data_IF_401148211453
#
_entry.id   IF_401148211453
#
_cell.length_a   1.000
_cell.length_b   1.000
_cell.length_c   1.000
_cell.angle_alpha   90.00
_cell.angle_beta   90.00
_cell.angle_gamma   90.00
#
_symmetry.space_group_name_H-M   'P 1'
#
loop_
_entity.id
_entity.type
_entity.pdbx_description
1 polymer ?
#
# COMPACT_ATOMS: atom_id res chain seq x y z
N UNK A 1 -9.66 44.73 -3.60
CA UNK A 1 -9.91 44.03 -3.20
C UNK A 1 -8.85 42.83 -2.62
N UNK A 2 -9.31 42.73 -1.08
CA UNK A 2 -8.47 42.19 -0.45
C UNK A 2 -9.04 40.34 -0.84
N UNK A 3 -8.62 39.49 -1.92
CA UNK A 3 -8.30 38.32 -2.22
C UNK A 3 -7.72 37.24 -1.06
N UNK A 4 -8.93 36.54 -0.77
CA UNK A 4 -8.82 35.47 0.57
C UNK A 4 -6.86 35.10 0.27
N UNK A 5 -6.50 34.74 1.16
CA UNK A 5 -5.01 33.90 1.78
C UNK A 5 -5.30 32.62 0.72
N UNK A 6 -4.63 32.08 -0.39
CA UNK A 6 -4.51 30.81 -0.33
C UNK A 6 -3.67 30.06 0.46
N UNK A 7 -4.68 28.47 0.57
CA UNK A 7 -4.59 27.56 2.07
C UNK A 7 -3.56 27.10 1.62
N UNK A 8 -2.63 26.79 2.66
CA UNK A 8 -1.75 25.99 1.78
C UNK A 8 -2.03 24.16 1.02
N UNK A 9 -3.43 23.48 1.81
CA UNK A 9 -3.73 22.44 1.31
C UNK A 9 -3.86 22.37 -0.03
N UNK A 10 -4.91 23.34 -0.59
CA UNK A 10 -5.12 24.30 -2.02
C UNK A 10 -3.68 24.22 -3.09
N UNK A 11 -2.87 24.70 -2.45
CA UNK A 11 -1.70 24.67 -3.20
C UNK A 11 -0.68 22.98 -3.13
N UNK A 12 -0.91 22.46 -2.37
CA UNK A 12 -0.69 21.23 -2.11
C UNK A 12 -0.84 20.25 -3.43
N UNK A 13 -3.00 20.18 -3.28
CA UNK A 13 -3.32 19.64 -4.34
C UNK A 13 -3.01 19.81 -5.74
N UNK A 14 -2.74 21.05 -6.08
CA UNK A 14 -2.71 21.72 -7.37
C UNK A 14 -0.78 20.80 -7.74
N UNK A 15 0.09 21.25 -6.48
CA UNK A 15 1.07 20.56 -7.00
C UNK A 15 1.35 19.41 -7.44
N UNK A 16 0.55 18.75 -6.49
CA UNK A 16 -0.01 17.22 -6.96
C UNK A 16 -0.51 16.61 -8.11
N UNK A 17 -1.00 17.56 -8.49
CA UNK A 17 -2.17 17.59 -9.76
C UNK A 17 -3.62 16.59 -8.69
N UNK A 18 -4.03 16.49 -8.44
CA UNK A 18 -5.27 16.35 -7.86
C UNK A 18 -6.58 17.29 -7.82
N UNK A 19 -5.81 18.75 -7.71
CA UNK A 19 -7.00 19.57 -7.88
C UNK A 19 -7.94 19.42 -9.21
N UNK A 20 -8.84 20.25 -9.03
CA UNK A 20 -9.96 20.55 -9.97
C UNK A 20 -9.45 21.09 -10.97
N UNK A 21 -9.73 21.31 -12.39
CA UNK A 21 -9.12 21.85 -13.54
C UNK A 21 -9.65 23.26 -12.78
N UNK A 22 -10.60 23.83 -12.56
CA UNK A 22 -11.45 25.03 -12.23
C UNK A 22 -10.42 25.72 -10.51
N UNK A 23 -10.28 24.72 -9.52
CA UNK A 23 -9.31 25.16 -8.90
C UNK A 23 -8.14 25.55 -8.81
N UNK A 24 -7.44 24.55 -10.20
CA UNK A 24 -5.83 24.47 -10.74
C UNK A 24 -5.47 26.05 -11.47
N UNK A 25 -6.67 26.38 -12.43
CA UNK A 25 -7.04 27.62 -12.94
C UNK A 25 -6.55 28.94 -11.86
N UNK A 26 -7.65 28.69 -10.96
CA UNK A 26 -7.28 29.93 -9.57
C UNK A 26 -6.41 29.83 -9.17
N UNK A 27 -5.48 28.62 -8.78
CA UNK A 27 -4.55 28.67 -8.25
C UNK A 27 -3.35 29.16 -8.59
N UNK A 28 -3.49 28.85 -10.31
CA UNK A 28 -2.38 29.17 -11.05
C UNK A 28 -2.17 30.68 -11.23
N UNK A 29 -3.70 31.30 -11.46
CA UNK A 29 -3.65 32.80 -11.26
C UNK A 29 -3.37 33.57 -10.22
N UNK A 30 -3.83 33.28 -8.95
CA UNK A 30 -3.15 33.67 -7.71
C UNK A 30 -1.41 33.49 -7.71
N UNK A 31 -0.78 32.49 -7.93
CA UNK A 31 0.48 32.23 -7.83
C UNK A 31 0.97 32.77 -8.79
N UNK A 32 0.32 33.21 -9.55
CA UNK A 32 1.88 34.16 -11.06
C UNK A 32 1.35 36.01 -10.04
N UNK A 33 0.27 35.95 -9.95
CA UNK A 33 -0.29 37.28 -9.57
C UNK A 33 0.03 38.61 -7.97
N UNK A 34 0.23 37.10 -7.00
CA UNK A 34 1.02 37.43 -5.57
C UNK A 34 2.33 36.79 -5.55
N UNK A 35 3.41 37.56 -5.42
CA UNK A 35 4.40 37.25 -4.62
C UNK A 35 4.68 36.40 -3.40
N UNK A 36 4.00 36.83 -2.73
CA UNK A 36 3.77 35.54 -1.13
C UNK A 36 3.06 34.25 -1.65
N UNK A 37 1.97 33.97 -2.39
CA UNK A 37 1.48 33.38 -2.97
C UNK A 37 2.50 32.12 -3.19
N UNK A 38 4.05 32.77 -4.66
CA UNK A 38 4.64 32.27 -5.24
C UNK A 38 5.81 32.09 -4.34
N UNK A 39 6.27 32.38 -3.54
CA UNK A 39 7.64 31.78 -2.58
C UNK A 39 6.83 30.75 -1.85
N UNK A 40 5.34 30.61 -1.17
CA UNK A 40 4.95 29.70 -0.83
C UNK A 40 5.05 28.49 -1.64
N UNK A 41 4.07 28.89 -2.78
CA UNK A 41 4.29 27.78 -3.51
C UNK A 41 5.48 26.82 -3.89
N UNK A 42 6.66 27.75 -4.05
CA UNK A 42 7.89 27.24 -3.98
C UNK A 42 8.61 26.78 -2.77
N UNK A 43 8.42 27.08 -1.77
CA UNK A 43 8.65 26.57 -0.19
C UNK A 43 7.87 24.84 -0.39
N UNK A 44 6.83 24.84 -0.72
CA UNK A 44 5.85 23.45 -0.91
C UNK A 44 6.68 22.51 -1.43
N UNK A 45 7.03 23.36 -3.07
CA UNK A 45 7.16 21.77 -3.98
C UNK A 45 9.02 21.32 -3.78
N UNK A 46 9.96 22.27 -3.12
CA UNK A 46 10.72 21.84 -2.90
C UNK A 46 10.63 21.26 -1.40
N UNK A 47 9.92 21.03 -0.78
CA UNK A 47 9.71 20.01 0.69
C UNK A 47 8.87 18.54 0.00
N UNK A 48 8.46 19.16 -1.31
CA UNK A 48 7.70 17.78 -1.80
C UNK A 48 8.51 17.25 -2.92
N UNK A 49 9.54 17.89 -3.13
CA UNK A 49 10.83 17.25 -3.79
C UNK A 49 11.80 16.56 -3.21
N UNK A 50 12.08 17.50 -2.35
CA UNK A 50 12.92 17.00 -0.87
C UNK A 50 12.10 15.89 -0.68
N UNK A 51 10.80 15.24 -0.47
CA UNK A 51 10.55 14.54 0.23
C UNK A 51 10.90 13.20 -1.05
N UNK A 52 10.50 13.66 -1.98
CA UNK A 52 10.59 12.80 -3.22
C UNK A 52 12.20 12.16 -2.99
N UNK A 53 13.21 13.13 -3.07
CA UNK A 53 15.03 12.25 -3.31
C UNK A 53 15.02 11.74 -2.04
N UNK A 54 14.20 12.21 -0.52
CA UNK A 54 14.08 11.23 0.64
C UNK A 54 13.65 9.91 0.40
N UNK A 55 12.14 9.95 -0.05
CA UNK A 55 12.15 8.56 -1.36
C UNK A 55 13.21 7.63 -1.54
N UNK A 56 14.09 8.16 -2.44
CA UNK A 56 15.18 7.75 -3.08
C UNK A 56 16.09 7.40 -2.19
N UNK A 57 16.25 7.80 -1.21
CA UNK A 57 17.79 8.01 -0.01
C UNK A 57 17.28 7.09 0.66
N UNK A 58 15.91 6.21 1.04
CA UNK A 58 15.40 5.73 2.32
C UNK A 58 15.85 4.47 2.59
N UNK A 59 16.48 4.47 2.11
CA UNK A 59 17.71 2.86 2.90
C UNK A 59 18.73 3.41 4.37
N UNK A 60 18.41 4.45 4.48
CA UNK A 60 19.24 5.26 5.81
C UNK A 60 18.56 5.84 6.69
N UNK A 61 17.62 6.38 6.67
CA UNK A 61 17.19 7.45 7.56
C UNK A 61 16.08 7.23 7.89
N UNK A 62 16.53 6.61 9.68
CA UNK A 62 15.31 6.61 10.70
C UNK A 62 14.80 8.04 11.32
N UNK A 63 13.27 8.70 10.54
CA UNK A 63 13.25 9.85 11.22
C UNK A 63 12.75 9.37 13.16
N UNK A 64 13.57 10.41 13.82
CA UNK A 64 13.22 10.05 15.20
C UNK A 64 12.31 11.18 16.00
N UNK A 65 11.31 10.45 16.69
CA UNK A 65 10.16 10.88 17.40
C UNK A 65 10.16 11.77 17.97
N UNK A 66 11.24 12.54 18.12
CA UNK A 66 11.70 13.99 18.24
C UNK A 66 11.17 15.09 16.90
N UNK A 67 11.60 14.81 15.72
CA UNK A 67 11.37 15.14 14.77
C UNK A 67 9.97 15.36 14.62
N UNK A 68 9.45 14.24 14.43
CA UNK A 68 7.40 14.06 14.52
C UNK A 68 7.32 14.83 15.10
N UNK A 69 7.16 14.93 16.61
CA UNK A 69 6.55 15.67 17.70
C UNK A 69 7.52 16.91 17.48
N UNK A 70 8.22 17.69 16.83
CA UNK A 70 8.57 18.82 16.28
C UNK A 70 7.69 19.20 15.32
N UNK A 71 7.49 18.97 13.98
CA UNK A 71 6.59 18.78 13.35
C UNK A 71 4.74 18.92 13.88
N UNK A 72 4.49 18.45 14.26
CA UNK A 72 3.16 18.04 15.09
C UNK A 72 2.48 19.24 16.21
N UNK A 73 3.95 19.87 16.32
CA UNK A 73 3.56 20.89 17.21
C UNK A 73 3.51 22.29 16.55
N UNK A 74 3.58 21.91 15.14
CA UNK A 74 3.32 23.31 14.42
C UNK A 74 2.25 23.04 13.61
N UNK A 75 1.67 22.00 13.94
CA UNK A 75 0.34 21.62 12.98
C UNK A 75 -0.99 21.71 13.88
N UNK A 76 -2.26 22.18 13.40
CA UNK A 76 -3.50 22.01 13.74
C UNK A 76 -3.94 20.86 13.93
N UNK A 77 -4.29 20.49 15.23
CA UNK A 77 -4.98 19.06 15.89
C UNK A 77 -5.17 18.11 14.52
N UNK A 78 -6.46 18.79 13.96
CA UNK A 78 -6.70 17.80 12.76
C UNK A 78 -5.91 17.10 11.21
N UNK A 79 -4.72 18.34 11.62
CA UNK A 79 -3.55 18.05 10.70
C UNK A 79 -2.44 17.01 11.10
N UNK A 80 -2.24 17.10 12.14
CA UNK A 80 -1.54 15.92 12.51
C UNK A 80 -1.88 14.58 12.42
N UNK A 81 -3.53 14.03 12.51
CA UNK A 81 -4.25 13.02 12.14
C UNK A 81 -3.99 12.78 10.45
N UNK A 82 -3.85 14.06 9.75
CA UNK A 82 -4.22 13.84 8.61
C UNK A 82 -3.01 13.33 8.19
N UNK A 83 -1.63 14.66 8.45
CA UNK A 83 -0.07 14.16 7.99
C UNK A 83 0.22 12.64 8.89
N UNK A 84 -0.54 12.31 9.27
CA UNK A 84 -0.26 10.97 9.94
C UNK A 84 -0.95 9.83 9.91
N UNK A 85 -1.84 10.09 9.00
CA UNK A 85 -2.25 8.97 7.58
C UNK A 85 -1.66 9.00 6.69
N UNK A 86 -1.13 10.26 6.14
CA UNK A 86 -0.74 10.74 4.62
C UNK A 86 1.41 10.29 4.90
N UNK A 87 1.77 10.12 5.90
CA UNK A 87 2.86 9.77 6.38
C UNK A 87 2.67 7.86 6.60
N UNK A 88 1.72 7.17 7.19
CA UNK A 88 1.56 5.88 6.93
C UNK A 88 1.55 5.41 5.52
N UNK A 89 -0.04 6.40 5.01
CA UNK A 89 0.39 6.32 3.43
C UNK A 89 1.98 6.53 2.58
N UNK A 90 3.01 7.34 2.69
CA UNK A 90 3.91 7.12 2.14
C UNK A 90 4.63 6.19 2.96
N UNK A 91 4.54 5.67 4.32
CA UNK A 91 5.16 4.52 5.18
C UNK A 91 4.71 3.44 4.77
N UNK A 92 3.56 3.49 3.49
CA UNK A 92 3.37 2.39 2.87
C UNK A 92 4.37 1.52 2.21
N UNK A 93 5.17 0.81 2.55
CA UNK A 93 6.20 0.16 1.78
C UNK A 93 5.58 -0.91 0.57
N UNK A 94 5.40 -0.01 -0.15
CA UNK A 94 4.78 -0.70 -1.50
C UNK A 94 6.03 -2.08 -1.98
N UNK A 95 5.19 -3.11 -1.49
CA UNK A 95 5.71 -4.71 -2.31
C UNK A 95 5.98 -4.90 -3.40
N UNK A 96 7.23 -4.86 -3.73
CA UNK A 96 7.31 -5.56 -5.00
C UNK A 96 7.30 -6.95 -5.06
N UNK A 97 6.52 -7.53 -5.87
CA UNK A 97 6.15 -8.92 -6.05
C UNK A 97 7.68 -9.45 -6.70
N UNK A 98 8.52 -9.67 -6.03
CA UNK A 98 9.38 -10.58 -6.50
C UNK A 98 9.59 -12.01 -7.13
N UNK A 99 8.82 -12.91 -6.48
CA UNK A 99 8.24 -13.87 -7.24
C UNK A 99 6.79 -14.15 -7.45
N UNK A 100 6.10 -14.54 -8.75
CA UNK A 100 5.07 -14.94 -8.77
C UNK A 100 4.99 -16.45 -9.66
N UNK A 101 4.67 -17.45 -8.91
CA UNK A 101 4.77 -19.07 -9.87
C UNK A 101 4.05 -18.87 -11.05
N UNK A 102 3.01 -17.91 -11.23
CA UNK A 102 2.39 -18.10 -12.82
C UNK A 102 3.13 -17.31 -13.95
N UNK A 103 4.34 -16.43 -13.36
CA UNK A 103 4.65 -15.86 -14.28
C UNK A 103 6.33 -16.87 -14.54
N UNK A 104 7.09 -17.72 -13.71
CA UNK A 104 7.80 -18.04 -14.22
C UNK A 104 7.98 -19.30 -14.93
N UNK A 105 8.58 -19.58 -16.12
CA UNK A 105 8.67 -20.27 -16.49
C UNK A 105 9.20 -21.78 -15.85
N UNK A 106 8.74 -23.35 -16.27
CA UNK A 106 8.18 -24.61 -15.47
C UNK A 106 9.63 -25.38 -14.53
N UNK A 107 11.22 -24.43 -14.88
CA UNK A 107 12.29 -24.45 -14.60
C UNK A 107 12.95 -24.43 -13.61
N UNK A 108 12.07 -23.74 -12.59
CA UNK A 108 13.11 -23.97 -10.87
C UNK A 108 12.53 -25.00 -10.33
N UNK A 109 14.30 -26.02 -10.30
CA UNK A 109 14.35 -27.21 -9.60
C UNK A 109 13.90 -27.34 -7.94
N UNK A 110 12.79 -26.95 -7.56
CA UNK A 110 12.60 -27.21 -6.28
C UNK A 110 11.12 -27.37 -5.47
N UNK A 111 10.22 -26.73 -6.91
CA UNK A 111 8.91 -26.60 -6.81
C UNK A 111 7.86 -28.25 -7.05
N UNK A 112 8.47 -28.81 -6.80
CA UNK A 112 7.45 -30.68 -6.70
C UNK A 112 6.46 -30.32 -5.71
N UNK A 113 5.16 -29.48 -6.29
CA UNK A 113 4.32 -29.95 -5.15
C UNK A 113 3.23 -29.11 -5.77
N UNK A 114 3.24 -28.05 -6.52
CA UNK A 114 2.26 -27.13 -7.11
C UNK A 114 0.99 -28.24 -7.17
N UNK A 115 -0.14 -28.45 -6.99
CA UNK A 115 -1.26 -28.77 -6.71
C UNK A 115 -1.67 -27.96 -8.57
N UNK A 116 -2.67 -28.80 -9.12
CA UNK A 116 -3.35 -28.12 -10.63
C UNK A 116 -4.03 -26.90 -9.81
N UNK A 117 -4.03 -25.37 -10.23
CA UNK A 117 -4.25 -24.67 -10.11
C UNK A 117 -3.70 -23.45 -8.93
N UNK A 118 -2.75 -23.91 -8.29
CA UNK A 118 -2.10 -23.07 -6.97
C UNK A 118 -1.35 -22.43 -7.62
N UNK A 119 -0.93 -21.02 -6.78
CA UNK A 119 -0.05 -19.62 -7.41
C UNK A 119 0.59 -19.44 -5.44
N UNK A 120 1.80 -19.19 -6.33
CA UNK A 120 2.75 -18.79 -5.03
C UNK A 120 2.72 -17.15 -5.26
N UNK A 121 2.85 -16.15 -4.54
CA UNK A 121 3.77 -15.03 -4.49
C UNK A 121 4.53 -14.48 -3.38
N UNK A 122 5.41 -14.27 -3.72
CA UNK A 122 6.33 -13.49 -2.97
C UNK A 122 6.39 -11.97 -2.88
N UNK A 123 6.06 -11.15 -2.01
CA UNK A 123 6.24 -9.73 -2.05
C UNK A 123 7.19 -9.33 -1.17
N UNK A 124 8.52 -8.21 -1.07
CA UNK A 124 9.13 -7.90 -0.61
C UNK A 124 8.87 -6.42 -0.38
N UNK A 125 9.46 -5.39 0.57
CA UNK A 125 9.91 -3.70 0.77
C UNK A 125 10.75 -3.74 1.87
N UNK A 126 11.12 -3.08 2.25
CA UNK A 126 12.21 -2.25 2.95
C UNK A 126 11.45 -2.72 4.57
N UNK A 127 10.09 -2.63 5.02
CA UNK A 127 9.58 -3.28 5.94
C UNK A 127 9.59 -4.45 6.37
N UNK A 128 9.36 -5.22 5.39
CA UNK A 128 9.37 -6.76 5.36
C UNK A 128 8.99 -7.14 4.31
N UNK A 129 8.81 -8.32 4.24
CA UNK A 129 8.17 -9.57 2.91
C UNK A 129 6.73 -10.30 3.62
N UNK A 130 6.36 -11.09 2.52
CA UNK A 130 4.88 -11.55 2.91
C UNK A 130 5.21 -12.57 1.71
N UNK A 131 4.90 -14.12 2.27
CA UNK A 131 4.39 -15.25 0.96
C UNK A 131 3.02 -15.13 1.30
N UNK A 132 2.12 -15.61 0.13
CA UNK A 132 0.93 -15.60 -0.48
C UNK A 132 0.86 -17.03 -1.54
N UNK A 133 -0.10 -17.68 -0.56
CA UNK A 133 -0.23 -19.16 -1.18
C UNK A 133 -1.60 -18.89 -1.48
N UNK A 134 -2.29 -18.79 -2.77
CA UNK A 134 -3.72 -19.21 -3.31
C UNK A 134 -3.78 -20.17 -3.93
N UNK A 135 -4.83 -21.00 -3.63
CA UNK A 135 -5.46 -22.22 -3.89
C UNK A 135 -6.88 -21.77 -4.45
N UNK A 136 -7.64 -23.28 -5.02
CA UNK A 136 -9.28 -22.75 -5.53
C UNK A 136 -9.44 -23.68 -4.17
N UNK A 137 -10.83 -23.33 -3.77
CA UNK A 137 -11.66 -23.81 -2.66
C UNK A 137 -12.39 -25.36 -3.14
N UNK A 138 -12.76 -26.00 -2.15
CA UNK A 138 -13.57 -27.14 -3.19
C UNK A 138 -15.34 -26.18 -3.34
N UNK A 139 -15.09 -26.21 -4.77
CA UNK A 139 -16.60 -25.84 -4.93
C UNK A 139 -16.26 -24.16 -5.98
N UNK A 140 -15.00 -24.01 -6.27
CA UNK A 140 -14.81 -23.14 -7.33
C UNK A 140 -15.22 -21.66 -7.27
N UNK A 141 -15.83 -21.56 -6.52
CA UNK A 141 -16.41 -20.13 -6.43
C UNK A 141 -15.38 -19.07 -5.92
N UNK A 142 -14.95 -19.35 -4.87
CA UNK A 142 -14.02 -19.11 -3.71
C UNK A 142 -12.49 -19.67 -3.46
N UNK A 143 -11.77 -18.55 -3.84
CA UNK A 143 -9.84 -18.96 -3.38
C UNK A 143 -9.40 -19.01 -1.84
N UNK A 144 -9.06 -19.91 -1.83
CA UNK A 144 -8.41 -19.66 -0.38
C UNK A 144 -6.83 -19.38 -0.47
N UNK A 145 -6.78 -18.01 0.46
CA UNK A 145 -5.28 -17.12 0.42
C UNK A 145 -5.00 -17.30 1.49
N UNK A 146 -3.61 -18.12 1.78
CA UNK A 146 -2.46 -18.14 3.15
C UNK A 146 -1.61 -17.62 3.23
N UNK A 147 -1.23 -17.08 3.75
CA UNK A 147 0.07 -15.86 3.82
C UNK A 147 0.63 -15.86 5.22
N UNK A 148 2.08 -15.56 5.05
CA UNK A 148 2.77 -15.17 5.94
C UNK A 148 3.34 -14.39 6.08
N UNK A 149 2.92 -13.12 6.82
CA UNK A 149 3.65 -12.03 7.28
C UNK A 149 5.61 -12.01 7.92
N UNK A 150 6.83 -11.28 7.08
CA UNK A 150 7.99 -11.25 7.90
C UNK A 150 8.24 -9.51 8.00
N UNK A 151 8.17 -8.84 8.97
CA UNK A 151 8.63 -7.81 9.33
C UNK A 151 10.27 -7.59 9.98
N UNK A 152 10.38 -6.92 8.77
CA UNK A 152 12.23 -6.74 9.27
C UNK A 152 12.59 -6.19 10.26
N UNK A 153 11.78 -5.47 11.20
CA UNK A 153 11.97 -4.86 12.47
C UNK A 153 11.82 -6.30 13.52
N UNK A 154 12.96 -6.47 14.18
CA UNK A 154 13.39 -7.41 15.14
C UNK A 154 12.80 -7.32 16.35
N UNK A 155 11.45 -6.31 16.13
CA UNK A 155 10.13 -6.21 17.42
C UNK A 155 8.58 -6.82 16.67
N UNK A 156 9.02 -6.55 15.85
CA UNK A 156 7.28 -6.87 15.01
C UNK A 156 6.57 -8.77 15.36
N UNK A 157 7.44 -9.25 15.66
CA UNK A 157 7.01 -11.18 15.97
C UNK A 157 6.06 -10.98 17.29
N UNK A 158 4.45 -10.94 17.54
CA UNK A 158 4.08 -10.42 18.80
C UNK A 158 2.89 -9.17 18.17
N UNK A 159 2.94 -8.19 17.32
CA UNK A 159 2.18 -7.21 16.96
C UNK A 159 0.81 -7.89 16.23
N UNK A 160 -0.37 -7.07 16.66
CA UNK A 160 -1.53 -7.71 16.14
C UNK A 160 -1.39 -7.11 14.75
N UNK A 161 -1.61 -7.95 13.88
CA UNK A 161 -1.29 -7.89 11.90
C UNK A 161 -2.57 -7.86 11.93
N UNK A 162 -3.45 -6.30 10.99
CA UNK A 162 -3.98 -6.69 10.35
C UNK A 162 -4.12 -6.76 8.77
N UNK A 163 -4.61 -7.62 7.82
CA UNK A 163 -4.72 -8.01 6.80
C UNK A 163 -5.49 -7.28 5.82
N UNK A 164 -6.26 -6.45 4.89
CA UNK A 164 -7.23 -6.15 4.08
C UNK A 164 -7.41 -6.38 2.99
N UNK A 165 -7.98 -7.54 2.16
CA UNK A 165 -8.01 -7.32 0.73
C UNK A 165 -9.05 -6.22 0.06
N UNK A 166 -8.90 -5.54 -0.64
CA UNK A 166 -9.79 -4.47 -1.40
C UNK A 166 -9.84 -4.71 -2.86
N UNK A 167 -11.20 -5.54 -3.18
CA UNK A 167 -11.57 -5.52 -4.96
C UNK A 167 -11.36 -4.29 -5.71
N UNK A 168 -10.56 -4.36 -6.30
CA UNK A 168 -10.50 -3.37 -7.42
C UNK A 168 -11.87 -3.16 -8.38
N UNK A 169 -12.46 -4.05 -8.28
CA UNK A 169 -13.88 -3.70 -9.35
C UNK A 169 -14.99 -2.77 -8.50
N UNK A 170 -15.24 -2.97 -7.61
CA UNK A 170 -16.26 -2.15 -6.31
C UNK A 170 -15.38 -1.69 -5.66
N UNK A 171 -14.61 -1.97 -4.60
CA UNK A 171 -14.19 -1.75 -3.36
C UNK A 171 -14.49 -2.46 -2.26
N UNK A 172 -14.62 -3.65 -2.47
CA UNK A 172 -14.94 -4.75 -1.61
C UNK A 172 -13.93 -4.58 -0.26
N UNK A 173 -14.19 -4.61 0.69
CA UNK A 173 -12.66 -5.26 1.84
C UNK A 173 -13.14 -5.85 2.15
N UNK A 174 -12.19 -7.03 2.16
CA UNK A 174 -11.91 -8.23 3.26
C UNK A 174 -11.11 -8.31 4.24
N UNK A 175 -11.51 -8.34 5.80
CA UNK A 175 -10.39 -8.05 6.47
C UNK A 175 -9.98 -9.58 6.93
N UNK A 176 -8.57 -10.04 7.60
CA UNK A 176 -8.43 -10.99 8.57
C UNK A 176 -7.31 -10.68 9.17
N UNK A 177 -7.01 -11.35 10.77
CA UNK A 177 -6.43 -10.81 11.57
C UNK A 177 -4.85 -12.08 11.20
N UNK A 178 -3.88 -11.62 11.34
CA UNK A 178 -2.62 -12.68 11.39
C UNK A 178 -2.44 -13.30 13.12
N UNK A 179 -2.02 -14.24 13.02
CA UNK A 179 -1.19 -14.80 14.69
C UNK A 179 -0.42 -14.34 15.07
N UNK A 180 0.32 -14.63 15.66
CA UNK A 180 1.80 -14.32 16.86
C UNK A 180 2.83 -14.79 15.93
N UNK A 181 2.77 -15.63 14.89
CA UNK A 181 3.39 -15.98 13.75
C UNK A 181 3.55 -15.41 12.46
N UNK A 182 2.71 -14.22 12.55
CA UNK A 182 2.05 -13.33 11.02
C UNK A 182 1.46 -14.70 10.17
N UNK A 183 1.03 -15.58 10.13
CA UNK A 183 0.30 -16.29 9.40
C UNK A 183 -1.46 -15.79 9.42
N UNK A 184 -1.61 -16.03 8.10
CA UNK A 184 -3.33 -15.58 8.03
C UNK A 184 -4.14 -15.73 6.65
N UNK A 185 -5.11 -15.96 6.51
CA UNK A 185 -5.98 -16.84 5.99
C UNK A 185 -7.38 -15.65 5.28
N UNK A 186 -7.88 -15.89 4.31
CA UNK A 186 -8.65 -14.97 3.61
C UNK A 186 -9.39 -15.84 2.34
N UNK A 187 -10.62 -15.58 2.50
CA UNK A 187 -11.47 -16.91 1.25
C UNK A 187 -12.00 -15.24 0.25
N UNK A 188 -10.95 -15.57 -1.13
CA UNK A 188 -11.50 -14.01 -1.73
C UNK A 188 -12.11 -14.62 -3.19
N UNK A 189 -12.44 -13.84 -3.80
CA UNK A 189 -13.56 -13.92 -5.13
C UNK A 189 -12.47 -13.83 -6.48
N UNK A 190 -12.57 -14.82 -7.76
CA UNK A 190 -11.58 -13.96 -8.64
C UNK A 190 -11.81 -12.55 -8.63
N UNK A 191 -10.72 -12.21 -9.20
CA UNK A 191 -10.61 -10.82 -9.30
C UNK A 191 -9.37 -10.29 -9.43
N UNK A 192 -9.30 -8.55 -9.43
CA UNK A 192 -7.52 -7.99 -9.13
C UNK A 192 -8.04 -7.43 -7.28
N UNK A 193 -6.90 -7.71 -6.45
CA UNK A 193 -7.20 -7.10 -5.41
C UNK A 193 -5.98 -6.03 -4.82
N UNK A 194 -5.65 -5.39 -3.79
CA UNK A 194 -5.47 -4.53 -3.56
C UNK A 194 -4.94 -5.07 -2.07
N UNK A 195 -3.86 -5.50 -1.48
CA UNK A 195 -3.64 -6.23 -0.39
C UNK A 195 -2.83 -5.39 0.04
N UNK A 196 -3.39 -4.67 1.83
CA UNK A 196 -2.81 -3.79 2.43
C UNK A 196 -2.27 -5.07 3.91
N UNK A 197 -1.45 -5.20 4.07
CA UNK A 197 -0.65 -5.77 5.64
C UNK A 197 -0.40 -4.53 6.56
N UNK A 198 -0.97 -4.58 8.03
CA UNK A 198 -0.29 -3.75 8.66
C UNK A 198 -0.06 -3.94 10.05
N UNK A 199 0.36 -3.14 10.99
CA UNK A 199 0.77 -3.56 12.56
C UNK A 199 0.49 -1.93 12.74
N UNK A 200 0.58 -1.66 14.03
CA UNK A 200 0.49 -0.30 14.49
C UNK A 200 1.84 0.81 14.29
N UNK A 201 2.71 -0.42 13.76
CA UNK A 201 3.96 0.91 13.50
C UNK A 201 4.46 0.59 12.07
N UNK A 202 3.76 -0.26 11.14
CA UNK A 202 4.54 -0.50 10.03
C UNK A 202 3.07 -0.70 9.13
N UNK A 203 3.36 -0.83 7.54
CA UNK A 203 2.39 -1.28 6.68
C UNK A 203 3.10 -1.76 5.75
N UNK A 204 2.46 -2.50 4.57
CA UNK A 204 2.67 -3.23 3.68
C UNK A 204 2.04 -3.27 2.22
N UNK A 205 2.31 -2.76 1.17
CA UNK A 205 0.79 -2.76 0.24
C UNK A 205 1.45 -3.40 -0.60
N UNK A 206 0.75 -4.59 -1.24
CA UNK A 206 0.66 -5.15 -2.67
C UNK A 206 -0.17 -4.91 -3.54
N UNK A 207 -0.29 -3.80 -4.43
CA UNK A 207 -0.62 -3.49 -5.29
C UNK A 207 -1.69 -3.59 -6.30
N UNK A 208 -1.35 -5.24 -6.86
CA UNK A 208 -2.12 -6.13 -7.64
C UNK A 208 -1.44 -7.48 -7.40
N UNK A 209 -3.26 -8.16 -6.30
CA UNK A 209 -2.64 -9.22 -6.27
C UNK A 209 -3.99 -10.13 -7.32
N UNK A 210 -3.65 -10.83 -8.44
CA UNK A 210 -4.64 -11.32 -9.07
C UNK A 210 -5.22 -12.89 -8.68
N UNK A 211 -6.69 -13.01 -8.36
CA UNK A 211 -7.16 -14.12 -8.13
C UNK A 211 -7.53 -14.85 -9.44
N UNK A 212 -7.23 -16.10 -9.81
CA UNK A 212 -7.92 -16.23 -10.98
C UNK A 212 -9.12 -16.69 -11.29
N UNK A 213 -9.82 -16.02 -12.65
CA UNK A 213 -11.25 -16.23 -13.28
C UNK A 213 -11.22 -17.69 -13.82
N UNK A 214 -11.42 -18.69 -13.05
CA UNK A 214 -11.48 -19.74 -13.68
C UNK A 214 -12.62 -20.90 -13.48
N UNK A 215 -13.66 -21.35 -13.78
CA UNK A 215 -14.43 -22.71 -13.51
C UNK A 215 -13.31 -23.58 -13.13
N UNK A 216 -13.94 -24.18 -11.49
CA UNK A 216 -11.93 -24.64 -10.87
C UNK A 216 -12.02 -25.71 -11.82
N UNK A 217 -11.61 -26.79 -12.20
CA UNK A 217 -11.08 -27.75 -13.27
C UNK A 217 -11.86 -28.66 -12.41
N UNK A 218 -13.04 -29.31 -12.90
CA UNK A 218 -14.29 -30.13 -12.84
C UNK A 218 -13.39 -31.44 -12.26
N UNK A 219 -13.33 -31.36 -10.40
CA UNK A 219 -12.57 -32.36 -10.06
C UNK A 219 -13.41 -33.35 -10.44
N UNK A 220 -12.15 -34.04 -11.20
CA UNK A 220 -12.37 -35.41 -12.17
C UNK A 220 -12.87 -36.43 -11.09
N UNK A 221 -13.88 -36.96 -11.40
CA UNK A 221 -14.05 -38.03 -9.71
C UNK A 221 -13.31 -39.46 -10.41
N UNK A 222 -12.06 -39.84 -9.45
CA UNK A 222 -11.48 -40.77 -9.45
C UNK A 222 -12.58 -41.90 -8.79
N UNK A 223 -13.81 -42.83 -9.77
CA UNK A 223 -14.25 -43.64 -9.48
C UNK A 223 -13.42 -45.05 -9.62
N UNK A 224 -12.93 -45.42 -8.25
CA UNK A 224 -12.62 -46.97 -7.85
C UNK A 224 -14.14 -48.03 -7.91
#
# INVERSE_FOLDING_TARGET
MSGEPLQDEALVEWILGTATEADAERIRAAVESDPAASAKAKAIRRALAGLHEFRRSAAEFKVTGEQLTHLSRLMKPGAVERLGAALRKAQESIARIVFDSLLQPSVAPGYRGSREGERVIRAESAAGGVDLHIEPRAGGREWHVAGEVRWASAGGGGAPTVVRAMRASDGKEIEAGADEGGFFELALQAGAYEVLIETDKSSLVIERVEIPGGDAPATGGARV
#
